data_IF_546301897951
#
_entry.id   IF_546301897951
#
_cell.length_a   1.000
_cell.length_b   1.000
_cell.length_c   1.000
_cell.angle_alpha   90.00
_cell.angle_beta   90.00
_cell.angle_gamma   90.00
#
_symmetry.space_group_name_H-M   'P 1'
#
loop_
_entity.id
_entity.type
_entity.pdbx_description
1 polymer ?
#
# COMPACT_ATOMS: atom_id res chain seq x y z
N UNK A 1 -16.30 -5.09 -3.50
CA UNK A 1 -16.45 -6.75 -3.26
C UNK A 1 -16.75 -6.71 -1.65
N UNK A 2 -15.54 -5.75 -0.91
CA UNK A 2 -15.45 -5.59 0.46
C UNK A 2 -16.44 -5.02 1.49
N UNK A 3 -16.86 -3.74 0.55
CA UNK A 3 -18.36 -2.81 1.57
C UNK A 3 -19.88 -3.54 1.12
N UNK A 4 -20.07 -4.38 0.21
CA UNK A 4 -21.22 -5.06 -0.28
C UNK A 4 -21.29 -7.10 -0.07
N UNK A 5 -20.33 -7.25 0.69
CA UNK A 5 -20.36 -8.74 1.42
C UNK A 5 -19.97 -9.88 1.07
N UNK A 6 -19.26 -9.62 0.01
CA UNK A 6 -18.47 -11.04 -0.90
C UNK A 6 -18.83 -10.63 -2.74
N UNK A 7 -17.96 -11.66 -3.56
CA UNK A 7 -18.62 -11.49 -5.05
C UNK A 7 -19.84 -11.90 -5.77
N UNK A 8 -20.78 -12.60 -4.93
CA UNK A 8 -21.49 -13.31 -5.49
C UNK A 8 -23.21 -12.17 -4.77
N UNK A 9 -23.04 -10.93 -4.41
CA UNK A 9 -24.08 -9.91 -3.99
C UNK A 9 -23.72 -8.32 -4.79
N UNK A 10 -22.92 -8.32 -5.46
CA UNK A 10 -22.41 -7.14 -6.60
C UNK A 10 -23.72 -7.01 -7.67
N UNK A 11 -24.43 -5.98 -7.89
CA UNK A 11 -25.27 -5.57 -8.86
C UNK A 11 -24.69 -5.45 -10.22
N UNK A 12 -25.12 -6.14 -11.07
CA UNK A 12 -24.83 -6.00 -12.75
C UNK A 12 -23.86 -5.38 -13.20
N UNK A 13 -24.16 -3.58 -13.15
CA UNK A 13 -23.50 -3.07 -13.14
C UNK A 13 -21.92 -2.98 -12.42
N UNK A 14 -21.71 -3.52 -11.35
CA UNK A 14 -20.59 -3.72 -10.59
C UNK A 14 -19.85 -5.19 -10.65
N UNK A 15 -20.38 -5.92 -11.56
CA UNK A 15 -19.49 -7.22 -11.69
C UNK A 15 -18.13 -7.21 -12.65
N UNK A 16 -17.50 -7.80 -12.62
CA UNK A 16 -16.48 -8.22 -13.34
C UNK A 16 -17.03 -8.75 -14.79
N UNK A 17 -17.17 -7.68 -15.87
CA UNK A 17 -17.28 -7.98 -16.96
C UNK A 17 -15.47 -8.35 -17.59
N UNK A 18 -15.63 -9.10 -18.01
CA UNK A 18 -14.72 -10.08 -18.52
C UNK A 18 -14.96 -10.59 -19.65
N UNK A 19 -14.58 -9.39 -21.41
CA UNK A 19 -14.63 -9.72 -22.20
C UNK A 19 -13.22 -10.72 -23.41
N UNK A 20 -14.27 -11.45 -23.21
CA UNK A 20 -13.72 -13.13 -23.58
C UNK A 20 -12.25 -13.10 -24.71
N UNK A 21 -12.35 -12.01 -25.68
CA UNK A 21 -11.57 -12.33 -27.00
C UNK A 21 -10.45 -11.29 -26.62
N UNK A 22 -10.25 -10.65 -25.51
CA UNK A 22 -9.24 -9.91 -25.63
C UNK A 22 -8.25 -9.62 -23.97
N UNK A 23 -8.92 -10.68 -23.20
CA UNK A 23 -8.12 -11.08 -22.03
C UNK A 23 -7.90 -9.76 -20.87
N UNK A 24 -8.50 -8.29 -21.61
CA UNK A 24 -8.86 -7.64 -20.32
C UNK A 24 -9.56 -7.26 -19.08
N UNK A 25 -9.13 -7.50 -18.66
CA UNK A 25 -10.22 -7.48 -17.14
C UNK A 25 -10.77 -5.64 -17.11
N UNK A 26 -11.66 -5.17 -17.51
CA UNK A 26 -12.23 -4.01 -17.14
C UNK A 26 -13.24 -4.44 -15.76
N UNK A 27 -12.54 -3.27 -14.51
CA UNK A 27 -13.18 -3.62 -13.26
C UNK A 27 -14.23 -1.82 -13.63
N UNK A 28 -15.63 -1.66 -14.14
CA UNK A 28 -16.10 -0.63 -14.02
C UNK A 28 -15.92 0.53 -12.40
N UNK A 29 -15.89 -0.45 -11.73
CA UNK A 29 -15.65 0.18 -10.09
C UNK A 29 -14.46 0.72 -10.09
N UNK A 30 -12.83 -0.10 -10.35
CA UNK A 30 -12.06 0.56 -10.34
C UNK A 30 -11.91 1.62 -10.91
N UNK A 31 -12.20 1.65 -12.31
CA UNK A 31 -12.61 2.71 -13.55
C UNK A 31 -13.31 3.93 -13.05
N UNK A 32 -14.44 4.12 -12.29
CA UNK A 32 -15.48 4.99 -11.77
C UNK A 32 -14.07 5.43 -10.61
N UNK A 33 -14.24 4.80 -9.39
CA UNK A 33 -13.00 5.47 -8.24
C UNK A 33 -11.85 6.32 -8.81
N UNK A 34 -10.88 5.92 -10.33
CA UNK A 34 -9.98 6.16 -10.62
C UNK A 34 -10.42 7.91 -11.05
N UNK A 35 -11.36 7.77 -11.71
CA UNK A 35 -12.11 9.10 -12.67
C UNK A 35 -12.47 9.73 -11.34
N UNK A 36 -12.99 9.43 -10.36
CA UNK A 36 -13.42 10.44 -9.48
C UNK A 36 -12.51 11.04 -8.52
N UNK A 37 -11.51 10.04 -8.48
CA UNK A 37 -10.17 10.56 -7.81
C UNK A 37 -9.45 11.48 -8.85
N UNK A 38 -9.43 11.48 -9.86
CA UNK A 38 -8.67 11.94 -10.74
C UNK A 38 -9.45 13.81 -11.16
N UNK A 39 -10.67 13.46 -10.88
CA UNK A 39 -11.71 14.90 -11.25
C UNK A 39 -11.35 15.74 -9.73
N UNK A 40 -11.46 15.29 -8.68
CA UNK A 40 -10.48 15.76 -7.04
C UNK A 40 -9.62 16.28 -7.11
N UNK A 41 -8.55 15.46 -7.73
CA UNK A 41 -7.12 15.93 -8.09
C UNK A 41 -7.13 17.01 -8.76
N UNK A 42 -7.66 17.21 -9.78
CA UNK A 42 -7.99 18.35 -11.04
C UNK A 42 -8.80 19.77 -10.43
N UNK A 43 -9.00 19.63 -8.95
CA UNK A 43 -9.99 20.89 -8.53
C UNK A 43 -9.28 21.06 -7.49
N UNK A 44 -8.20 20.92 -7.09
CA UNK A 44 -7.53 21.02 -6.15
C UNK A 44 -5.80 21.19 -5.59
N UNK A 45 -5.05 22.44 -5.98
CA UNK A 45 -4.15 22.79 -6.03
C UNK A 45 -3.08 23.83 -5.11
N UNK A 46 -3.61 24.78 -4.25
CA UNK A 46 -3.48 25.70 -3.86
C UNK A 46 -3.50 25.34 -2.05
N UNK A 47 -4.57 24.33 -1.69
CA UNK A 47 -4.44 24.07 -0.46
C UNK A 47 -3.71 22.49 -0.26
N UNK A 48 -3.02 21.64 -1.09
CA UNK A 48 -3.22 20.56 -1.67
C UNK A 48 -1.76 20.21 -0.55
N UNK A 49 -0.82 20.93 -0.32
CA UNK A 49 0.96 20.42 0.41
C UNK A 49 -0.12 20.66 1.75
N UNK A 50 -0.89 21.25 2.81
CA UNK A 50 -0.96 20.74 4.17
C UNK A 50 -2.15 19.27 3.92
N UNK A 51 -2.93 19.18 2.95
CA UNK A 51 -4.10 18.19 2.48
C UNK A 51 -3.29 16.62 2.45
N UNK A 52 -2.35 16.73 1.33
CA UNK A 52 -1.40 15.54 1.30
C UNK A 52 -0.49 15.61 2.67
N UNK A 53 0.13 16.27 3.66
CA UNK A 53 0.61 15.78 4.92
C UNK A 53 -0.11 15.16 5.60
N UNK A 54 -1.20 15.80 6.05
CA UNK A 54 -2.38 14.83 6.43
C UNK A 54 -2.51 14.02 6.42
N UNK A 55 -2.62 13.38 4.82
CA UNK A 55 -3.16 12.26 4.30
C UNK A 55 -1.90 11.23 4.37
N UNK A 56 -0.62 11.65 4.46
CA UNK A 56 0.33 11.30 4.55
C UNK A 56 0.81 10.57 5.97
N UNK A 57 0.41 11.89 6.88
CA UNK A 57 0.24 11.05 8.22
C UNK A 57 -0.38 10.05 8.61
N UNK A 58 -1.34 10.26 8.54
CA UNK A 58 -2.29 9.11 8.57
C UNK A 58 -2.40 7.73 8.25
N UNK A 59 -2.04 7.97 6.42
CA UNK A 59 -1.23 6.77 6.15
C UNK A 59 -0.12 5.69 6.97
N UNK A 60 0.82 6.76 7.60
CA UNK A 60 2.03 6.45 8.67
C UNK A 60 1.21 5.93 9.38
N UNK A 61 0.27 6.66 10.13
CA UNK A 61 -0.44 5.57 11.80
C UNK A 61 -1.31 4.55 11.59
N UNK A 62 -1.57 4.58 10.36
CA UNK A 62 -2.06 3.03 9.80
C UNK A 62 -0.86 1.90 9.65
N UNK A 63 -0.25 2.48 8.87
CA UNK A 63 1.02 1.29 8.79
C UNK A 63 1.44 1.13 10.18
N UNK A 64 1.96 2.25 11.11
CA UNK A 64 2.15 1.69 12.42
C UNK A 64 1.04 1.17 13.61
N UNK A 65 -0.01 1.32 13.26
CA UNK A 65 -1.00 0.75 13.99
C UNK A 65 -0.99 -1.07 13.00
N UNK A 66 -0.46 -1.46 11.64
CA UNK A 66 -0.87 -2.84 11.57
C UNK A 66 0.38 -3.40 12.30
N UNK A 67 1.91 -2.35 12.28
CA UNK A 67 2.93 -3.25 12.85
C UNK A 67 2.71 -3.62 14.63
N UNK A 68 1.69 -2.90 15.02
CA UNK A 68 1.59 -3.46 16.80
C UNK A 68 0.32 -3.97 16.75
N UNK A 69 -0.60 -4.10 16.11
CA UNK A 69 -1.91 -4.25 16.13
C UNK A 69 -1.68 -5.93 15.58
N UNK A 70 -0.76 -6.02 14.25
CA UNK A 70 -0.55 -7.36 13.73
C UNK A 70 0.74 -8.28 14.42
N UNK A 71 1.46 -7.30 14.88
CA UNK A 71 2.50 -7.78 15.94
C UNK A 71 1.91 -8.22 16.99
N UNK A 72 1.32 -8.34 17.82
CA UNK A 72 0.42 -8.33 18.75
C UNK A 72 0.21 -9.95 18.73
N UNK A 73 -0.92 -9.51 17.29
CA UNK A 73 -1.45 -10.78 17.18
C UNK A 73 -0.78 -12.10 16.57
N UNK A 74 0.12 -11.79 15.58
CA UNK A 74 1.37 -12.89 15.70
C UNK A 74 1.98 -13.57 16.48
N UNK A 75 2.35 -12.93 17.92
CA UNK A 75 2.30 -13.26 19.29
C UNK A 75 2.10 -13.90 19.75
N UNK A 76 0.46 -14.03 19.60
CA UNK A 76 -0.45 -14.91 20.07
C UNK A 76 -0.80 -15.96 19.60
N UNK A 77 -0.69 -16.14 18.54
CA UNK A 77 -1.07 -17.40 17.25
C UNK A 77 0.52 -18.48 17.06
N UNK A 78 1.51 -17.11 17.72
CA UNK A 78 2.81 -18.18 17.51
C UNK A 78 3.49 -18.28 16.09
N UNK A 79 3.43 -17.00 15.41
CA UNK A 79 4.22 -16.92 14.21
C UNK A 79 3.65 -17.89 13.04
N UNK A 80 2.28 -18.61 13.07
CA UNK A 80 1.88 -19.41 12.61
C UNK A 80 2.36 -19.55 10.54
N UNK A 81 2.33 -18.30 9.66
CA UNK A 81 3.02 -18.10 8.82
C UNK A 81 4.39 -18.09 8.94
N UNK A 82 5.41 -18.38 9.41
CA UNK A 82 6.59 -18.70 9.13
C UNK A 82 6.50 -20.54 9.27
N UNK A 83 5.91 -21.14 10.02
CA UNK A 83 5.95 -22.57 9.89
C UNK A 83 5.43 -23.11 8.67
N UNK A 84 6.22 -23.05 7.48
CA UNK A 84 5.79 -23.54 5.88
C UNK A 84 6.72 -24.78 5.95
N UNK A 85 5.88 -25.56 5.76
CA UNK A 85 7.06 -27.47 5.08
C UNK A 85 7.98 -27.00 4.41
N UNK A 86 8.01 -26.18 3.36
CA UNK A 86 9.11 -26.01 2.29
C UNK A 86 10.24 -24.93 2.61
N UNK A 87 10.14 -24.45 4.51
CA UNK A 87 11.37 -23.18 4.78
C UNK A 87 10.99 -22.15 4.41
N UNK A 88 11.77 -21.14 4.84
CA UNK A 88 11.63 -19.87 4.33
C UNK A 88 11.59 -18.86 2.63
N UNK A 89 12.15 -20.22 2.20
CA UNK A 89 12.48 -19.99 0.88
C UNK A 89 11.79 -20.66 -0.43
N UNK A 90 10.48 -20.76 -0.46
CA UNK A 90 9.45 -21.92 -1.21
C UNK A 90 9.86 -21.39 -2.27
N UNK A 91 10.08 -20.00 -3.12
CA UNK A 91 10.57 -20.04 -4.75
C UNK A 91 11.88 -20.15 -4.50
N UNK A 92 12.66 -20.29 -3.75
CA UNK A 92 13.93 -20.31 -4.06
C UNK A 92 14.96 -19.01 -4.35
N UNK A 93 15.75 -18.88 -4.46
CA UNK A 93 16.73 -17.48 -4.63
C UNK A 93 15.86 -16.22 -6.31
N UNK A 94 15.62 -16.98 -6.65
CA UNK A 94 14.87 -16.59 -8.48
C UNK A 94 13.85 -15.93 -7.77
N UNK A 95 12.41 -16.55 -6.70
CA UNK A 95 11.96 -15.99 -6.09
C UNK A 95 12.05 -14.75 -5.25
N UNK A 96 13.18 -14.84 -4.88
CA UNK A 96 13.12 -13.55 -3.65
C UNK A 96 13.90 -12.54 -4.72
N UNK A 97 14.35 -12.75 -6.26
CA UNK A 97 14.95 -11.26 -6.95
C UNK A 97 13.92 -11.12 -7.69
N UNK A 98 12.93 -11.89 -7.83
CA UNK A 98 11.38 -11.24 -8.76
C UNK A 98 10.87 -10.76 -7.67
N UNK A 99 11.23 -10.89 -6.67
CA UNK A 99 9.70 -10.16 -5.74
C UNK A 99 10.69 -8.62 -5.16
N UNK A 100 12.00 -8.52 -5.31
CA UNK A 100 12.70 -7.91 -4.98
C UNK A 100 12.71 -6.55 -6.07
N UNK A 101 12.13 -6.92 -7.39
CA UNK A 101 12.30 -6.45 -8.16
C UNK A 101 10.97 -5.45 -8.27
N UNK A 102 9.96 -6.28 -8.04
CA UNK A 102 8.68 -5.84 -8.11
C UNK A 102 8.58 -4.61 -6.47
N UNK A 103 9.11 -4.88 -5.70
CA UNK A 103 9.14 -4.08 -4.47
C UNK A 103 10.07 -2.14 -5.07
N UNK A 104 11.06 -2.67 -5.90
CA UNK A 104 12.01 -1.85 -6.72
C UNK A 104 10.77 -0.29 -7.13
N UNK A 105 9.99 -1.38 -7.50
CA UNK A 105 8.59 -0.60 -8.35
C UNK A 105 8.37 0.68 -6.89
N UNK A 106 7.84 -0.29 -5.77
CA UNK A 106 7.70 1.10 -4.97
C UNK A 106 8.13 2.41 -4.46
N UNK A 107 9.55 1.97 -5.03
CA UNK A 107 10.45 3.50 -4.28
C UNK A 107 10.60 4.70 -5.45
N UNK A 108 9.76 4.07 -6.67
CA UNK A 108 9.91 5.49 -7.76
C UNK A 108 8.97 6.54 -7.01
N UNK A 109 10.20 7.99 -7.55
CA UNK A 109 9.33 9.04 -6.59
C UNK A 109 10.39 9.44 -5.97
N UNK A 110 11.62 8.67 -5.01
CA UNK A 110 12.64 9.19 -4.29
C UNK A 110 13.57 10.00 -5.25
N UNK A 111 13.45 10.00 -6.43
CA UNK A 111 14.32 11.13 -7.36
C UNK A 111 13.58 12.22 -7.56
N UNK A 112 12.53 12.88 -7.53
CA UNK A 112 11.41 14.00 -7.35
C UNK A 112 12.19 14.61 -6.29
N UNK A 113 12.12 13.43 -5.00
CA UNK A 113 12.40 14.13 -3.91
C UNK A 113 13.93 14.54 -3.83
N UNK A 114 14.86 14.10 -4.40
CA UNK A 114 16.36 14.41 -4.35
C UNK A 114 16.57 15.98 -5.35
N UNK A 115 15.55 15.92 -6.51
CA UNK A 115 15.58 17.40 -7.69
C UNK A 115 15.20 18.12 -6.48
N UNK A 116 13.94 18.80 -6.04
CA UNK A 116 13.66 19.39 -5.06
C UNK A 116 14.62 19.62 -3.98
N UNK A 117 15.51 19.31 -3.57
CA UNK A 117 16.82 19.15 -2.69
C UNK A 117 17.84 20.61 -3.21
N UNK A 118 17.39 21.24 -4.58
CA UNK A 118 18.05 22.38 -5.26
C UNK A 118 17.72 23.15 -4.11
N UNK A 119 16.12 23.32 -3.97
CA UNK A 119 15.52 24.67 -3.55
C UNK A 119 15.15 24.56 -1.96
N UNK A 120 16.13 23.44 -1.61
CA UNK A 120 16.11 23.59 -0.15
C UNK A 120 17.64 24.34 0.49
N UNK A 121 17.25 25.23 1.23
CA UNK A 121 17.91 26.31 2.32
C UNK A 121 19.44 25.73 2.52
N UNK A 122 19.87 25.13 3.18
CA UNK A 122 20.93 24.32 3.50
C UNK A 122 20.86 23.08 3.16
N UNK A 123 21.38 22.49 2.02
CA UNK A 123 21.36 21.36 1.03
C UNK A 123 22.28 20.49 1.87
N UNK A 124 23.64 20.74 2.51
CA UNK A 124 24.83 20.41 2.58
C UNK A 124 23.85 19.52 4.27
N UNK A 125 23.05 19.94 4.84
CA UNK A 125 23.14 19.40 6.15
C UNK A 125 21.65 18.75 6.11
N UNK A 126 20.61 19.57 5.29
CA UNK A 126 19.36 19.12 5.40
C UNK A 126 18.60 18.20 4.49
N UNK A 127 19.81 17.44 3.53
CA UNK A 127 19.38 16.46 2.05
C UNK A 127 20.23 15.07 3.34
N UNK A 128 21.33 15.29 3.59
CA UNK A 128 21.56 13.85 4.68
C UNK A 128 20.71 13.65 5.89
N UNK A 129 19.72 14.62 6.38
CA UNK A 129 19.10 14.23 7.32
C UNK A 129 17.68 13.94 6.83
N UNK A 130 17.37 14.47 5.27
CA UNK A 130 15.86 14.15 4.94
C UNK A 130 15.89 12.81 4.75
N UNK A 131 17.22 12.17 3.45
CA UNK A 131 17.68 11.04 3.22
C UNK A 131 17.16 9.60 4.75
N UNK A 132 17.96 10.31 5.57
CA UNK A 132 18.29 9.77 6.97
C UNK A 132 16.86 9.32 7.32
N UNK A 133 15.52 10.28 7.76
CA UNK A 133 14.80 10.29 7.92
C UNK A 133 13.84 8.88 7.13
N UNK A 134 13.54 9.32 5.55
CA UNK A 134 13.07 8.11 4.66
C UNK A 134 13.52 7.21 4.94
N UNK A 135 14.78 6.53 5.10
CA UNK A 135 15.05 5.35 5.66
C UNK A 135 14.68 4.42 6.90
N UNK A 136 14.12 5.27 7.55
CA UNK A 136 12.96 4.93 8.90
C UNK A 136 12.07 4.10 8.12
N UNK A 137 11.31 4.94 6.96
CA UNK A 137 10.19 4.02 5.98
C UNK A 137 10.41 2.73 5.63
N UNK A 138 11.80 2.67 5.10
CA UNK A 138 12.32 1.09 4.76
C UNK A 138 12.43 0.76 5.78
N UNK A 139 12.66 1.02 7.06
CA UNK A 139 12.16 -0.60 7.89
C UNK A 139 10.78 -0.59 8.43
N UNK A 140 10.15 0.52 8.00
CA UNK A 140 8.46 0.33 8.31
C UNK A 140 8.10 -0.52 7.56
N UNK A 141 8.26 -0.45 6.57
CA UNK A 141 7.86 -1.60 5.27
C UNK A 141 8.48 -2.89 5.39
N UNK A 142 9.86 -3.06 5.94
CA UNK A 142 9.91 -4.46 6.58
C UNK A 142 9.40 -5.04 7.48
N UNK A 143 9.02 -3.93 8.30
CA UNK A 143 8.71 -4.85 9.84
C UNK A 143 6.92 -4.71 9.27
N UNK A 144 6.31 -3.96 8.49
CA UNK A 144 5.08 -4.86 8.27
C UNK A 144 4.81 -6.06 7.29
N UNK A 145 5.70 -5.93 6.23
CA UNK A 145 5.63 -7.23 5.33
C UNK A 145 6.21 -8.35 6.11
N UNK A 146 7.28 -8.03 6.70
CA UNK A 146 7.73 -9.55 8.27
C UNK A 146 6.73 -9.86 9.45
N UNK A 147 5.55 -8.71 9.99
CA UNK A 147 4.09 -9.10 10.20
C UNK A 147 2.87 -9.50 9.66
N UNK A 148 2.94 -9.09 8.24
CA UNK A 148 1.58 -9.73 7.67
C UNK A 148 2.17 -11.18 6.82
N UNK A 149 3.13 -11.54 6.76
CA UNK A 149 3.51 -13.01 6.40
C UNK A 149 3.95 -13.97 8.10
N UNK A 150 4.48 -13.56 8.93
CA UNK A 150 3.79 -13.55 10.08
C UNK A 150 2.64 -14.06 10.54
N UNK A 151 1.76 -13.63 10.45
CA UNK A 151 0.36 -13.58 10.23
C UNK A 151 -0.71 -14.41 9.62
N UNK A 152 -0.19 -14.85 8.38
CA UNK A 152 -1.05 -15.65 7.29
C UNK A 152 -0.08 -16.15 6.54
N UNK A 153 -0.01 -17.54 6.29
CA UNK A 153 0.88 -18.13 4.94
C UNK A 153 0.71 -17.62 4.00
N UNK A 154 1.95 -17.21 3.22
CA UNK A 154 1.47 -16.53 1.61
C UNK A 154 1.07 -17.58 0.75
N UNK A 155 0.25 -18.41 0.76
CA UNK A 155 -0.43 -18.96 0.11
C UNK A 155 -2.01 -18.67 0.31
N UNK A 156 -2.52 -18.26 1.41
CA UNK A 156 -3.63 -18.23 1.79
C UNK A 156 -3.69 -16.10 1.50
N UNK A 157 -2.87 -15.42 0.85
CA UNK A 157 -2.65 -14.27 0.67
C UNK A 157 -3.31 -13.88 -0.93
N UNK A 158 -4.27 -13.03 -0.51
CA UNK A 158 -5.13 -12.50 -1.97
C UNK A 158 -3.79 -11.57 -2.82
N UNK A 159 -3.21 -11.60 -4.01
CA UNK A 159 -2.13 -11.30 -4.91
C UNK A 159 -2.67 -9.68 -4.72
N UNK A 160 -3.88 -8.97 -4.48
CA UNK A 160 -4.27 -7.80 -4.92
C UNK A 160 -4.94 -6.95 -3.57
N UNK A 161 -4.88 -7.99 -2.42
CA UNK A 161 -5.22 -7.13 -1.09
C UNK A 161 -4.72 -8.25 -0.09
N UNK A 162 -2.91 -8.44 -0.08
CA UNK A 162 -2.66 -9.04 1.15
C UNK A 162 -2.92 -8.72 2.31
N UNK A 163 -2.73 -7.08 2.67
CA UNK A 163 -3.15 -6.94 4.28
C UNK A 163 -4.51 -7.18 4.54
N UNK A 164 -4.90 -6.52 3.64
CA UNK A 164 -7.20 -7.06 4.13
C UNK A 164 -7.10 -8.51 4.40
N UNK A 165 -6.69 -9.29 3.44
CA UNK A 165 -7.05 -10.61 3.83
C UNK A 165 -6.28 -11.47 5.01
N UNK A 166 -5.00 -10.95 5.49
CA UNK A 166 -4.27 -11.08 6.41
C UNK A 166 -5.13 -10.48 7.97
N UNK A 167 -5.76 -9.51 8.11
CA UNK A 167 -6.41 -8.93 8.63
C UNK A 167 -7.73 -9.54 8.95
N UNK A 168 -8.23 -9.88 7.87
CA UNK A 168 -9.84 -10.14 7.92
C UNK A 168 -9.89 -11.90 7.81
N UNK A 169 -9.29 -12.55 7.90
CA UNK A 169 -8.62 -13.70 8.20
C UNK A 169 -8.39 -13.99 9.86
N UNK A 170 -7.98 -13.11 10.68
CA UNK A 170 -7.84 -13.18 11.73
C UNK A 170 -9.21 -12.34 12.79
N UNK A 171 -10.61 -12.61 12.10
CA UNK A 171 -11.43 -12.12 12.71
C UNK A 171 -11.48 -10.45 13.23
N UNK A 172 -10.45 -9.92 13.12
CA UNK A 172 -10.61 -8.28 13.14
C UNK A 172 -11.05 -7.29 12.09
N UNK A 173 -12.32 -7.34 11.89
CA UNK A 173 -13.01 -6.32 10.97
C UNK A 173 -13.08 -4.82 10.91
N UNK A 174 -12.48 -4.47 12.25
CA UNK A 174 -12.25 -2.78 12.31
C UNK A 174 -11.21 -1.97 11.35
N UNK A 175 -9.72 -2.80 11.79
CA UNK A 175 -8.56 -2.26 10.51
C UNK A 175 -9.25 -2.26 9.06
N UNK A 176 -9.84 -3.44 8.99
CA UNK A 176 -10.11 -3.37 7.38
C UNK A 176 -10.38 -1.59 6.84
N UNK A 177 -11.77 -1.18 7.33
CA UNK A 177 -12.23 -0.18 7.12
C UNK A 177 -10.94 1.25 6.90
N UNK A 178 -10.14 1.13 7.82
CA UNK A 178 -9.16 1.97 8.53
C UNK A 178 -8.35 1.95 6.70
N UNK A 179 -7.71 0.40 6.94
CA UNK A 179 -6.79 0.03 5.47
C UNK A 179 -7.44 0.51 4.19
N UNK A 180 -8.87 0.25 4.24
CA UNK A 180 -9.55 0.32 2.77
C UNK A 180 -9.48 2.33 2.38
N UNK A 181 -9.89 3.12 3.40
CA UNK A 181 -9.64 4.17 3.43
C UNK A 181 -8.05 4.63 3.27
N UNK A 182 -7.29 4.15 3.51
CA UNK A 182 -6.01 4.82 3.27
C UNK A 182 -5.64 4.14 2.30
N UNK A 183 -5.77 2.69 1.73
CA UNK A 183 -5.23 2.23 0.06
C UNK A 183 -6.19 3.04 -1.19
N UNK A 184 -7.10 3.73 -0.81
CA UNK A 184 -7.94 5.06 -1.92
C UNK A 184 -7.40 6.42 -1.58
N UNK A 185 -6.87 6.50 -0.44
CA UNK A 185 -6.21 8.44 -0.02
C UNK A 185 -4.48 8.12 -0.40
N UNK A 186 -3.82 7.21 -0.20
CA UNK A 186 -2.39 7.15 -0.44
C UNK A 186 -1.98 7.34 -1.98
N UNK A 187 -2.24 6.59 -3.01
CA UNK A 187 -2.61 6.96 -4.08
C UNK A 187 -2.31 8.01 -4.72
N UNK A 188 -3.56 8.67 -4.41
CA UNK A 188 -4.15 10.28 -4.52
C UNK A 188 -3.20 11.60 -4.07
N UNK A 189 -2.82 10.90 -3.25
CA UNK A 189 -1.79 11.84 -2.06
C UNK A 189 -0.16 11.86 -2.86
N UNK A 190 0.24 10.98 -3.24
CA UNK A 190 1.50 10.43 -3.85
C UNK A 190 1.13 11.17 -5.33
N UNK A 191 0.28 10.86 -6.16
CA UNK A 191 -0.30 11.83 -7.52
C UNK A 191 -0.17 13.02 -6.78
N UNK A 192 -0.63 13.71 -6.14
CA UNK A 192 -0.56 15.34 -6.05
C UNK A 192 1.12 15.47 -5.58
N UNK A 193 1.70 15.02 -4.96
CA UNK A 193 2.97 15.35 -4.81
C UNK A 193 3.76 15.27 -5.69
N UNK A 194 3.60 14.22 -6.82
CA UNK A 194 4.19 14.08 -7.89
C UNK A 194 4.31 15.57 -9.02
N UNK A 195 2.81 16.05 -8.67
CA UNK A 195 2.60 17.16 -9.65
C UNK A 195 3.21 18.26 -9.32
N UNK A 196 3.51 18.77 -7.52
CA UNK A 196 3.75 19.61 -6.87
C UNK A 196 5.54 19.90 -7.05
N UNK A 197 5.82 18.52 -7.17
CA UNK A 197 7.35 18.42 -6.94
C UNK A 197 7.76 18.55 -8.64
N UNK A 198 7.07 18.83 -9.53
CA UNK A 198 6.85 19.57 -10.94
C UNK A 198 7.16 21.18 -11.43
N UNK A 199 6.49 21.55 -10.44
CA UNK A 199 6.18 23.25 -10.60
C UNK A 199 7.53 23.76 -9.27
#
# INVERSE_FOLDING_TARGET
>A
ALFFGGEDKLPAFLARHTFSELGIVVDPCAATLVHIVTALLCTGIKESSLAQAIVTTVNVCALLFIITAGGYLAFKIGWIGYELPSGYFPFGVNGMLAGSGVVFFSYIGFDSVTSTAEEVKNPHEDMPLGTGIASIFYVLYMLVSAVIVGLVPYYALHPDTPIFTAFSTCAMQWPVYILTTGAVTAPCASMMGLILAQV
#
